data_IF_909892873361
#
_entry.id   IF_909892873361
#
_cell.length_a   1.000
_cell.length_b   1.000
_cell.length_c   1.000
_cell.angle_alpha   90.00
_cell.angle_beta   90.00
_cell.angle_gamma   90.00
#
_symmetry.space_group_name_H-M   'P 1'
#
loop_
_entity.id
_entity.type
_entity.pdbx_description
1 polymer ?
#
# COMPACT_ATOMS: atom_id res chain seq x y z
N UNK A 1 -15.51 -33.13 79.29
CA UNK A 1 -14.78 -34.12 78.05
C UNK A 1 -15.84 -34.57 76.70
N UNK A 2 -15.51 -33.74 75.89
CA UNK A 2 -15.04 -34.50 74.78
C UNK A 2 -16.89 -34.67 74.14
N UNK A 3 -17.09 -34.46 73.04
CA UNK A 3 -16.21 -34.01 71.88
C UNK A 3 -16.56 -35.22 70.44
N UNK A 4 -17.15 -34.74 69.50
CA UNK A 4 -17.24 -34.88 68.03
C UNK A 4 -17.48 -36.10 68.13
N UNK A 5 -18.51 -36.59 67.07
CA UNK A 5 -19.31 -37.37 65.73
C UNK A 5 -20.86 -37.51 65.94
N UNK A 6 -21.54 -37.25 64.61
CA UNK A 6 -21.42 -37.78 63.48
C UNK A 6 -21.50 -36.40 62.41
N UNK A 7 -20.87 -36.07 61.75
CA UNK A 7 -21.32 -35.34 60.51
C UNK A 7 -21.55 -35.80 59.28
N UNK A 8 -22.50 -37.01 59.69
CA UNK A 8 -22.35 -38.46 58.37
C UNK A 8 -24.16 -38.15 58.18
N UNK A 9 -24.71 -37.52 57.71
CA UNK A 9 -26.10 -37.39 57.69
C UNK A 9 -26.53 -36.90 56.05
N UNK A 10 -25.49 -35.69 56.26
CA UNK A 10 -25.36 -34.82 54.54
C UNK A 10 -25.35 -35.14 53.76
N UNK A 11 -24.25 -35.88 53.51
CA UNK A 11 -23.40 -36.16 52.43
C UNK A 11 -23.69 -37.35 51.44
N UNK A 12 -24.77 -37.86 51.38
CA UNK A 12 -25.65 -38.93 50.50
C UNK A 12 -27.25 -38.51 49.95
N UNK A 13 -27.13 -37.44 50.03
CA UNK A 13 -28.68 -37.25 49.36
C UNK A 13 -28.01 -35.87 48.58
N UNK A 14 -27.46 -35.20 48.28
CA UNK A 14 -26.93 -34.10 47.19
C UNK A 14 -26.13 -35.06 46.14
N UNK A 15 -26.08 -36.11 46.06
CA UNK A 15 -25.03 -36.89 44.62
C UNK A 15 -26.08 -37.93 43.89
N UNK A 16 -27.25 -37.89 44.22
CA UNK A 16 -28.41 -38.68 43.41
C UNK A 16 -29.50 -38.08 42.38
N UNK A 17 -29.44 -36.79 42.64
CA UNK A 17 -30.41 -35.98 42.08
C UNK A 17 -30.25 -35.12 41.16
N UNK A 18 -28.83 -35.17 40.54
CA UNK A 18 -28.39 -33.98 39.81
C UNK A 18 -27.72 -34.95 37.63
N UNK A 19 -28.72 -35.71 38.39
CA UNK A 19 -28.03 -36.88 36.80
C UNK A 19 -29.50 -37.30 35.99
N UNK A 20 -30.87 -36.39 35.36
CA UNK A 20 -31.73 -36.89 34.98
C UNK A 20 -32.61 -35.24 34.46
N UNK A 21 -31.57 -34.42 33.84
CA UNK A 21 -32.57 -33.64 33.04
C UNK A 21 -31.69 -33.21 32.13
N UNK A 22 -31.66 -34.01 30.76
CA UNK A 22 -31.41 -32.79 29.83
C UNK A 22 -32.84 -33.22 29.24
N UNK A 23 -34.03 -31.99 28.18
CA UNK A 23 -33.01 -31.74 27.00
C UNK A 23 -33.96 -30.69 26.57
N UNK A 24 -33.05 -30.15 25.09
CA UNK A 24 -34.01 -28.76 24.33
C UNK A 24 -33.35 -27.22 24.78
N UNK A 25 -32.16 -26.82 24.78
CA UNK A 25 -31.90 -25.62 24.43
C UNK A 25 -30.79 -25.35 23.93
N UNK A 26 -30.13 -25.88 23.20
CA UNK A 26 -29.13 -25.75 22.06
C UNK A 26 -30.00 -25.13 20.78
N UNK A 27 -29.21 -23.99 20.79
CA UNK A 27 -28.73 -23.26 19.23
C UNK A 27 -29.09 -21.63 19.93
N UNK A 28 -27.66 -20.76 20.78
CA UNK A 28 -27.52 -19.75 20.02
C UNK A 28 -25.90 -19.78 20.09
N UNK A 29 -25.25 -20.74 19.27
CA UNK A 29 -24.04 -20.57 18.38
C UNK A 29 -24.20 -19.26 18.23
N UNK A 30 -23.70 -18.12 18.75
CA UNK A 30 -23.15 -16.70 18.44
C UNK A 30 -22.14 -17.61 17.58
N UNK A 31 -21.85 -17.97 16.53
CA UNK A 31 -20.63 -18.21 15.69
C UNK A 31 -20.37 -16.51 15.65
N UNK A 32 -19.61 -15.89 16.27
CA UNK A 32 -18.29 -15.09 16.21
C UNK A 32 -17.96 -15.80 15.09
N UNK A 33 -17.74 -15.52 13.61
CA UNK A 33 -17.26 -15.27 12.65
C UNK A 33 -15.85 -14.06 13.13
N UNK A 34 -14.87 -14.98 13.92
CA UNK A 34 -13.56 -14.18 14.00
C UNK A 34 -13.01 -14.61 11.91
N UNK A 35 -13.34 -13.44 11.86
CA UNK A 35 -12.88 -13.29 10.57
C UNK A 35 -11.44 -13.20 10.95
N UNK A 36 -10.83 -14.26 10.10
CA UNK A 36 -9.40 -13.98 10.41
C UNK A 36 -8.85 -12.54 9.72
N UNK A 37 -8.39 -11.73 10.80
CA UNK A 37 -7.26 -10.38 10.61
C UNK A 37 -6.79 -10.78 10.11
N UNK A 38 -7.05 -10.41 7.91
CA UNK A 38 -6.28 -10.45 7.20
C UNK A 38 -6.21 -8.86 7.33
N UNK A 39 -4.85 -8.25 7.80
CA UNK A 39 -4.64 -6.80 7.86
C UNK A 39 -4.41 -6.48 6.62
N UNK A 40 -4.07 -5.23 6.74
CA UNK A 40 -4.01 -4.69 5.24
C UNK A 40 -2.55 -4.85 4.17
N UNK A 41 -1.88 -5.80 5.13
CA UNK A 41 -0.78 -6.35 4.37
C UNK A 41 -0.83 -6.84 2.64
N UNK A 42 -2.05 -7.31 2.50
CA UNK A 42 -2.08 -7.81 1.19
C UNK A 42 -2.12 -6.82 0.48
N UNK A 43 -2.27 -5.31 0.43
CA UNK A 43 -2.29 -4.32 -0.48
C UNK A 43 -0.92 -3.81 -0.94
N UNK A 44 -0.30 -3.62 -0.58
CA UNK A 44 1.54 -3.76 -0.53
C UNK A 44 2.08 -4.96 -1.42
N UNK A 45 2.02 -5.80 -0.78
CA UNK A 45 1.79 -7.33 -1.83
C UNK A 45 1.45 -7.32 -2.71
N UNK A 46 0.01 -7.35 -3.52
CA UNK A 46 -0.55 -7.07 -4.17
C UNK A 46 0.05 -6.31 -5.56
N UNK A 47 0.32 -4.89 -4.91
CA UNK A 47 1.08 -3.94 -5.40
C UNK A 47 2.29 -4.73 -6.30
N UNK A 48 3.27 -5.35 -5.54
CA UNK A 48 4.44 -5.72 -5.89
C UNK A 48 4.36 -6.86 -7.05
N UNK A 49 3.48 -7.64 -6.60
CA UNK A 49 3.36 -8.57 -7.41
C UNK A 49 2.82 -8.33 -9.14
N UNK A 50 1.63 -7.89 -9.29
CA UNK A 50 1.54 -6.99 -10.33
C UNK A 50 2.40 -6.63 -10.87
N UNK A 51 2.93 -5.26 -10.62
CA UNK A 51 3.98 -4.78 -10.63
C UNK A 51 5.16 -5.38 -11.52
N UNK A 52 6.13 -6.51 -10.84
CA UNK A 52 6.98 -7.29 -11.19
C UNK A 52 6.38 -8.26 -12.28
N UNK A 53 5.01 -8.97 -12.04
CA UNK A 53 4.17 -9.72 -13.31
C UNK A 53 4.15 -9.04 -14.66
N UNK A 54 4.04 -7.56 -14.58
CA UNK A 54 3.67 -6.82 -15.33
C UNK A 54 4.91 -6.35 -16.30
N UNK A 55 6.12 -6.17 -15.39
CA UNK A 55 7.23 -5.75 -16.11
C UNK A 55 7.82 -6.92 -17.24
N UNK A 56 7.40 -8.35 -16.21
CA UNK A 56 8.37 -10.03 -16.99
C UNK A 56 7.54 -10.45 -17.97
N UNK A 57 5.85 -10.31 -18.05
CA UNK A 57 5.12 -10.45 -19.02
C UNK A 57 5.35 -9.53 -20.06
N UNK A 58 5.34 -8.53 -19.93
CA UNK A 58 5.69 -7.15 -20.96
C UNK A 58 6.64 -7.55 -21.48
N UNK A 59 8.06 -8.06 -21.24
CA UNK A 59 9.39 -8.29 -21.58
C UNK A 59 9.14 -9.65 -22.27
N UNK A 60 8.94 -10.76 -21.69
CA UNK A 60 8.78 -11.97 -22.87
C UNK A 60 7.92 -11.97 -23.91
N UNK A 61 6.78 -11.43 -23.78
CA UNK A 61 5.85 -11.03 -24.84
C UNK A 61 6.62 -10.00 -26.29
N UNK A 62 7.72 -8.90 -25.88
CA UNK A 62 8.41 -8.08 -26.87
C UNK A 62 9.43 -9.37 -27.11
N UNK A 63 9.83 -9.96 -26.40
CA UNK A 63 11.07 -10.81 -27.11
C UNK A 63 10.49 -11.62 -27.99
N UNK A 64 9.55 -12.36 -27.76
CA UNK A 64 8.53 -13.48 -28.70
C UNK A 64 8.09 -13.19 -30.04
N UNK A 65 8.20 -11.70 -29.79
CA UNK A 65 7.19 -10.90 -30.74
C UNK A 65 8.52 -9.78 -31.95
N UNK A 66 9.39 -10.34 -31.21
CA UNK A 66 10.48 -9.34 -31.89
C UNK A 66 10.52 -8.13 -31.72
N UNK A 67 9.67 -7.05 -30.98
CA UNK A 67 9.06 -6.19 -30.89
C UNK A 67 10.95 -5.08 -30.18
N UNK A 68 11.11 -5.67 -29.41
CA UNK A 68 12.69 -5.31 -28.95
C UNK A 68 13.92 -6.47 -28.79
N UNK A 69 14.74 -5.98 -29.08
CA UNK A 69 16.03 -6.43 -29.31
C UNK A 69 16.05 -7.52 -27.54
N UNK A 70 16.73 -8.89 -27.08
CA UNK A 70 16.36 -9.79 -26.72
C UNK A 70 17.46 -9.07 -25.06
N UNK A 71 18.64 -8.78 -25.38
CA UNK A 71 19.80 -8.59 -24.94
C UNK A 71 19.55 -7.81 -23.68
N UNK A 72 19.14 -6.61 -23.63
CA UNK A 72 18.30 -5.92 -22.68
C UNK A 72 17.82 -4.02 -22.85
N UNK A 73 16.31 -4.82 -22.95
CA UNK A 73 15.26 -3.47 -23.14
C UNK A 73 15.07 -2.61 -22.30
N UNK A 74 14.88 -1.35 -22.63
CA UNK A 74 13.79 -0.89 -21.43
C UNK A 74 12.77 -0.66 -21.36
N UNK A 75 12.09 -0.80 -19.83
CA UNK A 75 10.94 -1.02 -19.06
C UNK A 75 9.92 -0.23 -19.97
N UNK A 76 9.84 1.04 -20.61
CA UNK A 76 9.37 1.22 -21.67
C UNK A 76 8.95 1.01 -22.64
N UNK A 77 10.16 0.30 -23.14
CA UNK A 77 9.76 -0.15 -24.30
C UNK A 77 9.39 -1.54 -24.91
N UNK A 78 9.12 -1.98 -23.38
CA UNK A 78 8.50 -3.82 -23.54
C UNK A 78 7.27 -3.72 -23.74
N UNK A 79 6.77 -2.23 -23.14
CA UNK A 79 5.46 -2.11 -23.48
C UNK A 79 4.53 -0.92 -24.79
N UNK A 80 5.28 -0.80 -25.75
CA UNK A 80 5.18 -0.06 -26.57
C UNK A 80 4.26 -0.01 -27.75
N UNK A 81 4.10 -1.74 -27.90
CA UNK A 81 3.22 -1.98 -29.45
C UNK A 81 2.39 -2.71 -28.94
N UNK A 82 1.06 -2.73 -29.27
CA UNK A 82 0.10 -3.73 -29.00
C UNK A 82 0.62 -5.44 -29.69
N UNK A 83 0.28 -6.81 -28.73
CA UNK A 83 -0.75 -6.42 -27.50
C UNK A 83 0.09 -6.04 -26.52
N UNK A 84 1.19 -6.65 -26.14
CA UNK A 84 1.82 -6.11 -25.10
C UNK A 84 2.05 -4.64 -24.16
N UNK A 85 1.61 -3.56 -24.81
CA UNK A 85 1.19 -2.32 -24.48
C UNK A 85 0.09 -2.34 -23.65
N UNK A 86 -0.84 -3.05 -24.49
CA UNK A 86 -2.32 -3.52 -23.74
C UNK A 86 -2.37 -4.11 -21.83
N UNK A 87 -1.30 -5.29 -21.98
CA UNK A 87 -1.19 -5.55 -20.84
C UNK A 87 -0.62 -4.77 -19.93
N UNK A 88 0.87 -4.20 -20.56
CA UNK A 88 1.28 -3.45 -19.65
C UNK A 88 0.54 -1.68 -18.97
N UNK A 89 -0.57 -1.34 -19.99
CA UNK A 89 -1.64 -0.30 -19.54
C UNK A 89 -2.47 -0.90 -18.42
N UNK A 90 -2.78 -1.84 -18.51
CA UNK A 90 -3.85 -2.63 -17.13
C UNK A 90 -2.97 -2.99 -15.94
N UNK A 91 -1.76 -3.55 -16.31
CA UNK A 91 -0.93 -3.91 -15.14
C UNK A 91 -0.71 -2.27 -14.23
N UNK A 92 0.06 -1.15 -15.05
CA UNK A 92 0.36 0.18 -14.73
C UNK A 92 -1.02 0.63 -13.55
N UNK A 93 -2.13 1.03 -14.72
CA UNK A 93 -3.05 1.37 -14.14
C UNK A 93 -3.32 0.63 -12.62
N UNK A 94 -3.54 -0.76 -12.65
CA UNK A 94 -4.13 -0.86 -11.47
C UNK A 94 -3.25 -1.10 -10.39
N UNK A 95 -1.45 -0.83 -10.89
CA UNK A 95 -0.81 -0.58 -9.73
C UNK A 95 -0.26 1.01 -9.18
N UNK A 96 -0.87 1.88 -10.18
CA UNK A 96 -1.25 2.96 -10.11
C UNK A 96 -2.54 3.27 -8.80
N UNK A 97 -3.43 3.02 -8.84
CA UNK A 97 -4.32 2.69 -8.21
C UNK A 97 -3.89 2.14 -6.48
N UNK A 98 -3.42 0.76 -6.65
CA UNK A 98 -2.91 0.31 -5.33
C UNK A 98 -2.21 1.24 -4.97
N UNK A 99 -1.27 1.80 -5.52
CA UNK A 99 0.41 2.58 -4.76
C UNK A 99 -0.56 3.65 -4.08
N UNK A 100 -1.80 4.48 -4.90
CA UNK A 100 -2.40 5.58 -4.15
C UNK A 100 -3.35 4.49 -2.84
N UNK A 101 -4.02 3.98 -2.51
CA UNK A 101 -4.20 3.32 -1.75
C UNK A 101 -2.80 2.89 -0.57
N UNK A 102 -1.95 2.55 -0.66
CA UNK A 102 -0.81 2.67 -0.22
C UNK A 102 -0.90 4.19 0.51
N UNK A 103 -0.14 4.72 -0.04
CA UNK A 103 0.03 5.98 0.02
C UNK A 103 -0.93 6.57 0.96
N UNK A 104 -2.45 7.19 0.65
CA UNK A 104 -3.42 7.13 1.74
C UNK A 104 -3.91 6.66 3.18
N UNK A 105 -3.60 4.90 3.11
CA UNK A 105 -3.24 4.35 4.20
C UNK A 105 -2.34 4.70 5.12
N UNK A 106 -1.08 4.73 4.45
CA UNK A 106 -0.07 5.33 5.25
C UNK A 106 -0.25 6.52 5.66
N UNK A 107 -0.39 7.57 5.11
CA UNK A 107 -0.86 9.03 5.41
C UNK A 107 -1.76 8.78 6.57
N UNK A 108 -3.21 7.89 6.29
CA UNK A 108 -3.67 8.04 7.88
C UNK A 108 -2.84 6.92 8.88
N UNK A 109 -2.62 6.49 9.32
CA UNK A 109 -1.61 5.94 10.20
C UNK A 109 -0.60 6.92 10.90
N UNK A 110 0.37 7.37 10.07
CA UNK A 110 1.12 8.72 10.53
C UNK A 110 0.43 9.56 10.61
N UNK A 111 -0.54 10.15 10.29
CA UNK A 111 -1.54 11.25 10.96
C UNK A 111 -1.83 11.19 12.10
N UNK A 112 -2.13 9.88 12.35
CA UNK A 112 -3.02 9.66 13.27
C UNK A 112 -2.06 8.99 15.11
N UNK A 113 -0.55 8.76 14.71
CA UNK A 113 0.24 8.16 15.71
C UNK A 113 0.91 9.51 16.25
N UNK A 114 0.79 10.79 15.30
CA UNK A 114 1.38 12.27 15.38
C UNK A 114 0.19 13.16 16.11
N UNK A 115 -0.93 12.31 16.20
CA UNK A 115 -2.12 13.28 17.12
C UNK A 115 -1.53 14.21 18.05
N UNK A 116 -1.15 13.22 18.65
CA UNK A 116 -0.83 13.17 20.07
C UNK A 116 0.35 14.57 20.42
N UNK A 117 1.07 14.78 19.56
CA UNK A 117 2.18 15.57 19.32
C UNK A 117 1.58 17.29 19.68
N UNK A 118 0.24 17.51 19.30
CA UNK A 118 -0.13 18.72 19.37
C UNK A 118 0.38 19.79 18.32
N UNK A 119 0.86 20.99 19.03
CA UNK A 119 1.33 22.11 17.83
C UNK A 119 2.78 21.65 17.04
N UNK A 120 3.18 20.65 17.61
CA UNK A 120 4.73 19.81 17.10
C UNK A 120 4.60 18.99 16.24
N UNK A 121 3.15 18.82 16.00
CA UNK A 121 2.82 17.58 14.81
C UNK A 121 3.33 17.47 13.24
N UNK A 122 4.16 16.99 12.15
CA UNK A 122 4.71 17.71 11.33
C UNK A 122 3.77 17.70 10.22
N UNK A 123 2.12 18.55 10.00
CA UNK A 123 1.64 18.30 9.45
C UNK A 123 1.77 18.88 8.33
N UNK A 124 2.77 19.83 7.64
CA UNK A 124 2.72 20.19 6.27
C UNK A 124 3.68 19.28 6.03
N UNK A 125 4.63 18.41 6.73
CA UNK A 125 5.85 17.66 6.12
C UNK A 125 4.37 16.11 5.56
N UNK A 126 3.81 15.87 6.44
CA UNK A 126 2.45 14.48 6.38
C UNK A 126 1.32 14.93 5.02
N UNK A 127 1.44 15.86 4.38
CA UNK A 127 0.63 16.10 3.48
C UNK A 127 1.60 16.23 2.23
N UNK A 128 2.69 17.15 2.50
CA UNK A 128 4.24 16.84 1.31
C UNK A 128 4.02 15.60 0.75
N UNK A 129 3.94 14.63 2.18
CA UNK A 129 4.28 12.88 1.79
C UNK A 129 3.13 12.26 0.95
N UNK A 130 2.18 12.88 0.89
CA UNK A 130 0.69 12.47 0.55
C UNK A 130 0.85 12.98 -0.39
N UNK A 131 1.16 14.27 -0.96
CA UNK A 131 0.81 14.78 -2.17
C UNK A 131 2.04 13.82 -3.37
N UNK A 132 3.26 14.07 -3.03
CA UNK A 132 4.49 13.20 -3.84
C UNK A 132 3.58 11.80 -3.81
N UNK A 133 3.14 11.11 -3.03
CA UNK A 133 3.01 9.64 -3.16
C UNK A 133 1.51 9.80 -4.55
N UNK A 134 0.83 11.07 -4.42
CA UNK A 134 -0.17 10.76 -5.68
C UNK A 134 0.10 11.17 -6.91
N UNK A 135 1.51 12.03 -6.90
CA UNK A 135 2.30 12.60 -8.22
C UNK A 135 2.76 10.99 -8.50
N UNK A 136 3.23 10.26 -7.25
CA UNK A 136 4.15 9.51 -8.18
C UNK A 136 2.86 8.56 -8.85
N UNK A 137 1.74 8.07 -8.07
CA UNK A 137 0.62 7.17 -8.51
C UNK A 137 0.05 7.40 -9.80
N UNK A 138 0.07 8.53 -10.16
CA UNK A 138 -1.06 9.73 -11.38
C UNK A 138 0.44 9.39 -12.70
N UNK A 139 1.49 9.59 -12.23
CA UNK A 139 2.84 9.39 -13.02
C UNK A 139 2.86 7.84 -13.97
N UNK A 140 2.46 6.67 -12.91
CA UNK A 140 2.53 5.54 -13.13
C UNK A 140 1.14 5.37 -14.47
N UNK A 141 -0.15 5.91 -14.07
CA UNK A 141 -0.79 6.06 -14.62
C UNK A 141 -1.04 6.84 -16.43
N UNK A 142 -0.16 7.75 -16.21
CA UNK A 142 0.22 8.28 -17.27
C UNK A 142 1.06 7.30 -18.66
N UNK A 143 2.22 7.01 -17.66
CA UNK A 143 2.84 6.15 -18.59
C UNK A 143 2.65 4.63 -18.84
N UNK A 144 1.51 3.83 -18.28
CA UNK A 144 0.92 2.97 -18.80
C UNK A 144 -0.28 3.45 -19.76
N UNK A 145 -0.87 4.75 -20.06
CA UNK A 145 -1.67 4.94 -21.13
C UNK A 145 -1.27 5.65 -22.33
N UNK A 146 -0.27 6.27 -22.38
CA UNK A 146 1.03 7.42 -23.18
C UNK A 146 1.91 6.44 -23.09
N UNK A 147 2.07 5.58 -24.45
CA UNK A 147 3.27 4.94 -24.99
C UNK A 147 4.25 5.59 -25.24
N UNK A 148 5.70 5.55 -25.47
CA UNK A 148 6.87 6.59 -25.23
C UNK A 148 7.05 6.25 -26.68
N UNK A 149 6.42 5.61 -27.56
CA UNK A 149 6.86 5.30 -29.30
C UNK A 149 5.48 6.18 -29.63
N UNK A 150 4.43 6.24 -29.14
CA UNK A 150 3.01 7.03 -29.47
C UNK A 150 3.40 8.33 -29.47
N UNK A 151 3.27 8.81 -28.05
CA UNK A 151 3.31 9.73 -27.31
C UNK A 151 4.23 10.34 -26.39
N UNK A 152 5.45 10.18 -26.83
CA UNK A 152 6.66 10.26 -26.29
C UNK A 152 6.71 11.70 -25.07
N UNK A 153 6.39 12.75 -25.16
CA UNK A 153 6.32 13.91 -24.54
C UNK A 153 5.61 13.92 -23.30
N UNK A 154 4.03 13.27 -22.99
CA UNK A 154 3.51 12.47 -22.37
C UNK A 154 3.61 11.71 -21.76
N UNK A 155 4.52 10.33 -22.70
CA UNK A 155 4.98 9.70 -21.58
C UNK A 155 6.16 10.07 -20.53
N UNK A 156 7.38 10.49 -20.86
CA UNK A 156 8.30 11.44 -20.60
C UNK A 156 7.76 12.33 -19.15
N UNK A 157 6.51 12.56 -19.38
CA UNK A 157 5.93 13.61 -18.29
C UNK A 157 5.82 12.29 -17.13
N UNK A 158 5.14 11.70 -17.33
CA UNK A 158 4.51 10.36 -16.74
C UNK A 158 5.54 10.14 -16.38
N UNK A 159 6.38 9.90 -16.51
CA UNK A 159 7.71 9.17 -16.12
C UNK A 159 8.53 10.07 -15.14
N UNK A 160 8.56 11.32 -15.36
CA UNK A 160 9.40 12.40 -14.31
C UNK A 160 8.40 12.37 -13.12
N UNK A 161 6.78 12.22 -13.23
CA UNK A 161 6.09 12.38 -12.30
C UNK A 161 6.23 10.82 -11.48
N UNK A 162 6.27 9.90 -11.98
CA UNK A 162 6.34 8.93 -11.26
C UNK A 162 7.73 8.35 -10.32
N UNK A 163 8.60 8.51 -10.79
CA UNK A 163 9.93 8.34 -10.92
C UNK A 163 10.39 9.32 -9.50
N UNK A 164 10.40 11.01 -9.97
CA UNK A 164 10.94 11.57 -8.86
C UNK A 164 9.47 12.10 -7.84
N UNK A 165 8.32 12.10 -7.91
CA UNK A 165 7.19 11.51 -7.05
C UNK A 165 7.65 10.33 -6.11
N UNK A 166 7.49 9.33 -6.55
CA UNK A 166 8.04 8.37 -5.66
C UNK A 166 9.48 8.00 -5.24
N UNK A 167 10.67 9.24 -5.53
CA UNK A 167 11.50 9.29 -4.49
C UNK A 167 11.62 9.88 -3.49
N UNK A 168 10.64 11.21 -3.89
CA UNK A 168 10.19 11.84 -2.67
C UNK A 168 9.24 11.48 -1.44
N UNK A 169 8.49 10.70 -2.09
CA UNK A 169 7.33 9.61 -1.00
C UNK A 169 8.30 9.21 0.17
N UNK A 170 9.60 7.92 -0.79
CA UNK A 170 10.52 7.38 -0.16
C UNK A 170 11.03 8.04 1.25
N UNK A 171 11.84 9.29 -0.05
CA UNK A 171 12.79 9.80 1.54
C UNK A 171 11.96 10.73 2.83
N UNK A 172 10.80 11.47 2.54
CA UNK A 172 9.74 12.36 2.87
C UNK A 172 9.11 11.24 4.36
N UNK A 173 8.79 10.16 4.03
CA UNK A 173 8.20 9.12 4.75
C UNK A 173 9.49 8.43 5.30
N UNK A 174 10.36 8.33 5.23
CA UNK A 174 11.52 7.44 5.52
C UNK A 174 12.03 8.47 6.59
N UNK A 175 11.83 9.95 6.37
CA UNK A 175 12.44 10.75 7.44
C UNK A 175 11.21 11.17 8.19
N UNK A 176 9.49 11.02 8.52
CA UNK A 176 8.61 11.00 9.08
C UNK A 176 8.69 9.55 9.87
N UNK A 177 9.05 8.74 9.27
CA UNK A 177 9.05 7.66 10.42
C UNK A 177 10.64 7.78 11.49
N UNK A 178 11.63 8.05 10.74
CA UNK A 178 12.91 8.17 11.68
C UNK A 178 12.83 9.43 13.02
N UNK A 179 11.87 10.47 12.44
CA UNK A 179 11.85 11.72 13.48
C UNK A 179 10.59 11.64 14.10
N UNK A 180 9.81 11.14 13.99
CA UNK A 180 8.56 11.47 14.57
C UNK A 180 6.98 10.37 14.68
N UNK A 181 7.70 9.35 14.09
CA UNK A 181 7.00 7.96 14.52
C UNK A 181 8.09 7.02 15.23
N UNK A 182 9.07 7.72 15.18
CA UNK A 182 9.78 7.02 16.68
C UNK A 182 9.96 5.93 15.73
N UNK A 183 10.17 4.98 14.84
CA UNK A 183 10.65 3.40 14.75
C UNK A 183 12.05 3.78 14.53
N UNK A 184 12.18 2.18 14.85
CA UNK A 184 13.64 1.40 15.22
C UNK A 184 14.21 1.66 13.70
N UNK A 185 15.69 1.74 14.05
CA UNK A 185 16.58 1.86 12.71
C UNK A 185 16.36 0.85 11.63
N UNK A 186 16.02 -0.29 12.09
CA UNK A 186 15.92 -1.75 11.24
C UNK A 186 15.03 -1.63 10.42
N UNK A 187 13.66 -0.35 10.60
CA UNK A 187 12.31 -0.27 9.87
C UNK A 187 12.73 0.88 9.04
N UNK A 188 13.54 2.18 9.49
CA UNK A 188 13.61 3.49 8.41
C UNK A 188 15.29 3.00 7.60
N UNK A 189 16.22 2.28 8.17
CA UNK A 189 17.51 2.28 7.54
C UNK A 189 16.96 1.51 6.29
N UNK A 190 17.02 0.23 5.98
CA UNK A 190 16.42 -0.05 4.70
C UNK A 190 15.73 0.96 3.98
N UNK A 191 14.78 1.39 4.30
CA UNK A 191 13.91 2.59 3.20
C UNK A 191 14.95 3.46 2.93
N UNK A 192 15.83 4.20 3.94
CA UNK A 192 16.65 5.11 3.42
C UNK A 192 17.72 4.39 2.22
N UNK A 193 18.40 3.20 2.51
CA UNK A 193 19.10 2.45 1.51
C UNK A 193 18.39 2.37 0.19
N UNK A 194 17.24 2.27 -0.02
CA UNK A 194 16.21 2.16 -1.15
C UNK A 194 16.22 3.49 -1.74
N UNK A 195 15.55 4.41 -0.69
CA UNK A 195 15.87 5.63 -1.45
C UNK A 195 16.83 6.30 -1.97
N UNK A 196 18.02 6.36 -1.21
CA UNK A 196 19.59 6.79 -1.97
C UNK A 196 19.52 5.52 -3.15
N UNK A 197 19.43 4.28 -3.20
CA UNK A 197 19.25 3.72 -4.58
C UNK A 197 18.66 4.27 -5.85
N UNK A 198 17.55 4.70 -5.30
CA UNK A 198 16.20 5.03 -6.35
C UNK A 198 17.10 6.52 -6.78
N UNK A 199 17.84 7.38 -6.15
CA UNK A 199 18.50 8.35 -6.45
C UNK A 199 20.01 8.30 -7.31
N UNK A 200 20.30 7.51 -7.03
CA UNK A 200 21.90 6.95 -7.84
C UNK A 200 21.28 6.11 -9.14
N UNK A 201 20.67 5.61 -9.16
CA UNK A 201 19.68 4.84 -10.36
C UNK A 201 19.26 6.29 -11.36
N UNK A 202 18.01 6.92 -10.55
CA UNK A 202 17.94 7.92 -11.55
C UNK A 202 19.35 8.92 -12.07
N UNK A 203 20.14 9.12 -11.54
CA UNK A 203 20.83 9.83 -11.42
C UNK A 203 21.57 8.96 -13.52
N UNK A 204 22.05 7.88 -12.76
CA UNK A 204 22.36 7.36 -14.10
C UNK A 204 21.58 6.79 -15.28
N UNK A 205 20.32 6.94 -15.26
CA UNK A 205 19.34 6.57 -15.64
C UNK A 205 19.48 8.24 -16.74
N UNK A 206 19.43 9.10 -16.20
CA UNK A 206 19.32 10.70 -17.00
C UNK A 206 20.50 10.44 -17.63
N UNK A 207 21.45 10.56 -16.99
CA UNK A 207 23.07 10.67 -17.79
C UNK A 207 23.31 9.89 -18.44
N UNK A 208 22.66 8.50 -18.50
CA UNK A 208 22.92 7.16 -19.93
C UNK A 208 22.35 7.44 -20.71
N UNK A 209 20.75 8.47 -20.82
CA UNK A 209 19.75 8.46 -21.78
C UNK A 209 19.97 9.88 -22.19
N UNK A 210 21.00 10.88 -21.60
CA UNK A 210 21.09 12.38 -22.06
C UNK A 210 22.80 11.65 -23.35
N UNK A 211 23.11 11.17 -22.69
CA UNK A 211 24.74 10.65 -23.60
C UNK A 211 24.35 9.79 -24.90
N UNK A 212 23.19 8.71 -24.58
CA UNK A 212 22.87 8.34 -25.83
C UNK A 212 22.21 9.45 -27.02
N UNK A 213 21.43 9.92 -26.45
CA UNK A 213 20.86 11.52 -27.26
C UNK A 213 21.94 12.19 -27.78
N UNK A 214 22.86 12.80 -27.23
CA UNK A 214 23.69 13.63 -27.43
C UNK A 214 24.71 12.71 -28.29
N UNK A 215 24.65 11.49 -28.67
CA UNK A 215 25.35 10.61 -29.58
C UNK A 215 25.06 10.89 -30.54
N UNK A 216 23.69 10.73 -30.66
CA UNK A 216 22.59 10.24 -32.13
C UNK A 216 21.53 11.46 -32.10
N UNK A 217 21.38 12.10 -31.77
CA UNK A 217 20.83 13.42 -31.86
C UNK A 217 19.52 13.25 -32.53
N UNK A 218 19.66 12.71 -33.96
CA UNK A 218 18.75 12.68 -35.11
C UNK A 218 17.71 11.23 -34.75
N UNK A 219 17.96 10.45 -34.14
CA UNK A 219 17.84 9.05 -33.83
C UNK A 219 16.28 9.01 -33.16
N UNK A 220 15.31 8.97 -33.87
CA UNK A 220 13.84 8.82 -33.18
C UNK A 220 13.96 8.02 -32.08
N UNK A 221 13.19 8.03 -30.95
CA UNK A 221 12.76 6.85 -29.52
C UNK A 221 12.23 5.59 -30.28
N UNK A 222 11.20 5.84 -31.05
CA UNK A 222 11.19 4.18 -31.36
C UNK A 222 12.08 3.37 -32.07
N UNK A 223 13.20 3.68 -32.39
CA UNK A 223 14.11 3.01 -32.96
C UNK A 223 15.20 2.46 -31.31
N UNK A 224 14.66 3.68 -30.64
CA UNK A 224 16.26 2.82 -29.01
C UNK A 224 15.75 1.26 -28.95
N UNK A 225 14.56 0.97 -29.08
CA UNK A 225 13.84 -0.40 -28.76
C UNK A 225 14.77 -1.44 -29.38
N UNK A 226 15.51 -1.12 -30.24
CA UNK A 226 16.39 -2.13 -31.49
C UNK A 226 17.70 -1.56 -31.44
N UNK A 227 18.22 -1.24 -30.58
CA UNK A 227 19.64 -1.36 -30.56
C UNK A 227 20.47 -2.10 -30.32
N UNK A 228 21.87 -2.61 -31.15
CA UNK A 228 22.44 -3.84 -31.34
C UNK A 228 23.65 -3.61 -30.84
N UNK A 229 24.39 -5.05 -30.12
CA UNK A 229 25.76 -4.97 -29.58
C UNK A 229 27.03 -4.14 -30.57
N UNK A 230 26.63 -4.23 -32.10
CA UNK A 230 27.42 -3.38 -32.94
C UNK A 230 27.13 -2.19 -32.55
N UNK A 231 26.26 -1.58 -31.93
CA UNK A 231 26.16 0.03 -32.30
C UNK A 231 26.90 0.81 -30.66
N UNK A 232 27.49 2.12 -31.87
CA UNK A 232 28.53 2.83 -31.12
C UNK A 232 27.62 3.35 -29.66
N UNK A 233 26.23 3.18 -29.66
CA UNK A 233 25.64 3.17 -28.34
C UNK A 233 25.08 2.42 -27.60
N UNK A 234 25.52 1.54 -28.04
CA UNK A 234 24.97 0.12 -27.36
C UNK A 234 24.92 0.15 -25.90
N UNK A 235 26.47 0.78 -25.54
CA UNK A 235 26.79 0.61 -23.78
C UNK A 235 25.82 1.96 -23.13
N UNK A 236 25.34 2.65 -23.35
CA UNK A 236 24.76 4.11 -22.85
C UNK A 236 22.88 3.44 -23.10
N UNK A 237 22.49 2.87 -23.99
CA UNK A 237 21.48 2.07 -23.85
C UNK A 237 21.21 1.04 -22.97
N UNK A 238 22.60 0.18 -22.66
CA UNK A 238 21.97 -0.99 -21.78
C UNK A 238 22.51 -0.33 -19.95
N UNK A 239 23.44 0.71 -20.64
CA UNK A 239 23.21 1.32 -18.54
C UNK A 239 21.90 2.24 -18.76
N UNK A 240 21.52 2.81 -19.84
CA UNK A 240 20.00 3.42 -18.93
C UNK A 240 18.69 2.25 -18.93
N UNK A 241 18.88 1.35 -19.21
CA UNK A 241 17.91 0.18 -19.23
C UNK A 241 18.21 -0.47 -18.09
N UNK A 242 19.40 -0.86 -17.69
CA UNK A 242 19.48 -1.42 -16.17
C UNK A 242 19.29 -0.41 -15.22
N UNK A 243 19.50 0.87 -15.83
CA UNK A 243 19.48 2.25 -14.34
C UNK A 243 17.45 2.26 -14.18
N UNK A 244 16.67 2.28 -15.51
CA UNK A 244 15.64 2.07 -15.40
C UNK A 244 15.14 0.36 -14.53
N UNK A 245 15.84 -0.73 -14.74
CA UNK A 245 15.01 -1.64 -14.50
C UNK A 245 15.30 -1.93 -12.66
N UNK A 246 16.61 -1.12 -12.49
CA UNK A 246 16.77 -1.33 -10.68
C UNK A 246 15.59 -0.33 -10.37
N UNK A 247 15.70 0.92 -10.79
CA UNK A 247 14.70 2.18 -10.41
C UNK A 247 13.47 1.64 -9.81
N UNK A 248 12.67 0.71 -10.89
CA UNK A 248 11.75 0.45 -10.75
C UNK A 248 11.40 -0.82 -10.12
N UNK A 249 12.44 -1.66 -9.46
CA UNK A 249 12.72 -2.62 -8.06
C UNK A 249 12.56 -2.31 -7.37
N UNK A 250 13.60 -1.43 -7.05
CA UNK A 250 13.94 -0.24 -5.42
C UNK A 250 12.77 -0.08 -4.89
N UNK A 251 11.84 1.06 -5.87
CA UNK A 251 10.19 1.24 -5.85
C UNK A 251 9.40 -0.09 -5.25
N UNK A 252 9.32 -0.98 -6.46
CA UNK A 252 8.59 -1.88 -5.32
C UNK A 252 9.39 -2.46 -4.06
N UNK A 253 10.04 -2.37 -3.89
CA UNK A 253 11.06 -2.99 -2.88
C UNK A 253 10.50 -1.86 -1.68
N UNK A 254 10.31 -0.88 -1.83
CA UNK A 254 9.78 0.19 -1.19
C UNK A 254 8.22 -0.65 -0.45
N UNK A 255 7.66 -0.15 -1.18
CA UNK A 255 6.21 -0.89 -0.79
C UNK A 255 5.77 -1.88 -0.33
N UNK A 256 6.73 -3.01 -0.82
CA UNK A 256 7.02 -4.17 0.17
C UNK A 256 7.15 -3.82 1.47
N UNK A 257 8.32 -3.06 1.84
CA UNK A 257 8.52 -2.54 3.56
C UNK A 257 7.24 -2.16 4.04
N UNK A 258 5.97 -1.86 3.48
CA UNK A 258 5.14 -1.24 4.12
C UNK A 258 4.32 -2.98 4.76
N UNK A 259 4.37 -3.63 4.13
CA UNK A 259 3.48 -5.12 4.68
C UNK A 259 3.28 -5.41 5.93
N UNK A 260 4.30 -5.21 6.71
CA UNK A 260 4.50 -5.56 8.34
C UNK A 260 3.68 -4.52 8.87
N UNK A 261 4.04 -3.17 8.45
CA UNK A 261 2.95 -1.98 9.26
C UNK A 261 1.67 -2.28 9.00
N UNK A 262 0.59 -2.51 7.46
CA UNK A 262 -0.32 -2.39 7.30
C UNK A 262 -0.87 -4.18 7.92
N UNK A 263 -0.26 -5.03 8.23
CA UNK A 263 -0.31 -6.18 9.17
C UNK A 263 -1.16 -5.78 10.21
N UNK A 264 -1.00 -4.79 10.95
CA UNK A 264 -0.83 -4.30 12.14
C UNK A 264 -3.14 -3.55 12.21
N UNK A 265 -3.52 -3.17 11.16
CA UNK A 265 -4.27 -2.58 10.72
C UNK A 265 -5.85 -3.51 9.96
N UNK A 266 -6.43 -2.74 10.19
CA UNK A 266 -7.90 -3.51 9.54
C UNK A 266 -9.04 -2.85 9.16
N UNK A 267 -9.51 -2.93 8.24
CA UNK A 267 -10.75 -2.00 8.02
C UNK A 267 -11.82 -1.78 8.80
N UNK A 268 -12.44 -1.18 10.00
CA UNK A 268 -13.62 -1.05 10.60
C UNK A 268 -15.10 -1.05 9.35
N UNK A 269 -15.39 -1.50 9.68
CA UNK A 269 -17.09 -1.58 8.49
C UNK A 269 -17.91 -0.95 9.55
N UNK A 270 -18.85 0.29 9.07
CA UNK A 270 -19.88 0.63 9.89
C UNK A 270 -20.68 0.12 10.11
N UNK A 271 -21.17 0.27 11.72
CA UNK A 271 -21.73 -0.50 12.37
C UNK A 271 -23.70 -0.61 11.66
N UNK A 272 -23.80 -1.16 10.83
CA UNK A 272 -25.52 -0.94 10.09
C UNK A 272 -26.39 -0.50 11.04
N UNK A 273 -26.21 -0.44 12.52
CA UNK A 273 -26.90 -0.37 13.46
C UNK A 273 -27.08 1.39 13.64
N UNK A 274 -26.05 2.38 13.43
CA UNK A 274 -26.21 3.60 13.11
C UNK A 274 -26.96 3.99 12.10
N UNK A 275 -27.05 3.06 10.76
CA UNK A 275 -27.98 3.34 9.94
C UNK A 275 -29.07 3.46 9.46
N UNK A 276 -29.46 2.46 10.85
CA UNK A 276 -31.32 2.54 10.70
C UNK A 276 -31.56 3.57 11.79
N UNK A 277 -30.74 4.04 12.31
CA UNK A 277 -31.70 5.57 13.06
C UNK A 277 -31.20 6.46 11.96
N UNK A 278 -30.39 6.76 11.09
CA UNK A 278 -30.44 7.75 10.26
C UNK A 278 -31.68 7.85 9.26
N UNK A 279 -31.51 6.41 8.51
CA UNK A 279 -32.72 6.35 7.52
C UNK A 279 -34.26 6.11 8.24
N UNK A 280 -34.69 5.81 9.77
CA UNK A 280 -35.93 5.91 10.02
C UNK A 280 -35.56 6.23 11.65
N UNK A 281 -35.79 7.90 11.32
CA UNK A 281 -35.55 8.42 12.49
C UNK A 281 -36.98 7.74 13.24
N UNK A 282 -37.25 7.39 14.24
CA UNK A 282 -38.23 6.72 14.57
C UNK A 282 -39.36 7.90 14.74
N UNK A 283 -40.17 8.50 14.76
CA UNK A 283 -41.24 9.21 15.09
C UNK A 283 -41.48 8.58 16.38
N UNK A 284 -41.15 10.07 17.13
CA UNK A 284 -41.73 10.07 18.59
C UNK A 284 -43.41 10.79 18.54
N UNK A 285 -43.92 9.55 19.44
CA UNK A 285 -45.19 10.24 20.35
C UNK A 285 -44.84 11.77 21.27
N UNK A 286 -45.27 12.66 21.31
CA UNK A 286 -44.97 13.80 21.89
C UNK A 286 -45.87 13.29 23.38
N UNK A 287 -44.89 13.23 24.45
CA UNK A 287 -45.33 13.68 25.74
C UNK A 287 -44.80 14.11 26.87
N UNK A 288 -44.52 15.32 26.86
CA UNK A 288 -44.31 16.10 28.17
C UNK A 288 -43.27 15.53 29.17
N UNK A 289 -41.99 16.57 29.64
CA UNK A 289 -41.27 16.77 30.88
C UNK A 289 -41.05 15.87 31.56
N UNK A 290 -39.48 16.03 32.34
CA UNK A 290 -39.41 16.90 33.35
C UNK A 290 -37.77 17.45 33.31
N UNK A 291 -36.94 18.44 33.75
CA UNK A 291 -35.50 19.06 33.30
C UNK A 291 -34.97 18.34 34.38
N UNK A 292 -34.10 17.13 34.30
CA UNK A 292 -32.83 17.18 35.38
C UNK A 292 -32.23 15.78 34.47
N UNK A 293 -31.67 15.87 33.18
CA UNK A 293 -30.42 14.99 33.59
C UNK A 293 -29.20 15.32 32.70
N UNK A 294 -27.86 15.71 33.23
CA UNK A 294 -26.92 16.49 32.61
C UNK A 294 -26.13 15.59 31.82
N UNK A 295 -25.49 16.13 30.96
CA UNK A 295 -23.91 16.32 30.28
C UNK A 295 -23.41 14.79 30.06
N UNK A 296 -22.68 15.07 28.90
CA UNK A 296 -21.78 14.01 27.96
C UNK A 296 -22.52 12.95 27.22
N UNK A 297 -21.88 12.76 26.09
CA UNK A 297 -21.92 12.14 25.16
C UNK A 297 -21.08 12.32 23.93
N UNK A 298 -19.72 11.72 24.06
CA UNK A 298 -18.60 12.42 23.34
C UNK A 298 -18.49 12.03 22.04
N UNK A 299 -17.95 12.62 20.74
CA UNK A 299 -17.66 12.27 19.53
C UNK A 299 -16.22 11.72 19.81
N UNK A 300 -15.62 10.03 19.55
CA UNK A 300 -15.00 9.65 19.39
C UNK A 300 -15.06 8.48 18.21
N UNK A 301 -14.84 9.00 17.11
CA UNK A 301 -14.61 7.85 16.02
C UNK A 301 -13.15 8.49 15.09
N UNK A 302 -12.31 8.17 15.22
CA UNK A 302 -11.34 7.78 14.33
C UNK A 302 -10.38 6.09 14.62
N UNK A 303 -9.98 5.24 14.50
CA UNK A 303 -9.37 3.98 14.25
C UNK A 303 -8.69 3.61 15.80
N UNK A 304 -9.26 2.78 16.16
CA UNK A 304 -8.65 2.02 17.61
C UNK A 304 -7.67 0.71 16.59
N UNK A 305 -6.18 1.25 17.17
CA UNK A 305 -4.98 0.28 16.75
C UNK A 305 -4.82 -0.47 18.05
N UNK A 306 -4.77 -2.09 18.47
CA UNK A 306 -4.62 -2.91 19.86
C UNK A 306 -3.39 -2.35 20.36
N UNK A 307 -3.67 -1.69 21.49
CA UNK A 307 -2.49 -2.23 22.40
C UNK A 307 -2.09 -3.21 23.03
N UNK A 308 -0.97 -3.80 22.75
CA UNK A 308 0.07 -4.75 23.16
C UNK A 308 1.54 -4.20 22.96
N UNK A 309 2.04 -3.98 24.60
CA UNK A 309 3.59 -3.38 24.78
C UNK A 309 4.36 -3.57 24.23
#
# INVERSE_FOLDING_TARGET
MGGQESLFGGLLNETFNNSLRLPFSLWSSHMSVSCFHVGLSWIPILLAMILSSTFFISYILAIYKGSVEPDFPMISATGAVPPESCIFSQGLNLSAFLSLICCYIWYGIASQQTRYMGTKQPRCLLKWCSVTGIIGSLGLSIVGNFQQMSVEVVHVIGAVMSFIGSIAYILIMTHLCRRYLGYHSYYWAPRLCIGIGCILSGISFVGCKMALHLKNPDRPSSSLSRILPSDPVYAESVCSSASEWILGFLIILFFLTLAPEFRRYALQLPEVGKIKQLLFPYSRPETFLTPSTRICANMKNIVSAPCLF
#
